data_IF_987270785240
#
_entry.id   IF_987270785240
#
_cell.length_a   1.000
_cell.length_b   1.000
_cell.length_c   1.000
_cell.angle_alpha   90.00
_cell.angle_beta   90.00
_cell.angle_gamma   90.00
#
_symmetry.space_group_name_H-M   'P 1'
#
loop_
_entity.id
_entity.type
_entity.pdbx_description
1 polymer ?
#
# COMPACT_ATOMS: atom_id res chain seq x y z
N UNK A 1 -15.80 -4.68 3.40
CA UNK A 1 -16.18 -3.59 4.90
C UNK A 1 -15.61 -3.02 5.20
N UNK A 2 -13.98 -3.02 5.46
CA UNK A 2 -13.11 -2.43 6.12
C UNK A 2 -12.44 -1.45 5.26
N UNK A 3 -12.67 -1.60 4.11
CA UNK A 3 -12.72 -0.65 2.74
C UNK A 3 -13.56 0.70 3.00
N UNK A 4 -14.39 0.14 3.01
CA UNK A 4 -15.63 1.08 3.04
C UNK A 4 -15.72 1.88 4.48
N UNK A 5 -15.80 1.21 5.42
CA UNK A 5 -15.34 2.12 6.88
C UNK A 5 -14.53 2.81 7.03
N UNK A 6 -13.37 2.59 6.18
CA UNK A 6 -12.27 3.63 6.21
C UNK A 6 -11.88 4.70 5.68
N UNK A 7 -12.84 4.64 4.34
CA UNK A 7 -13.13 5.68 3.35
C UNK A 7 -14.55 6.48 3.83
N UNK A 8 -15.45 6.18 4.83
CA UNK A 8 -16.43 7.03 5.89
C UNK A 8 -15.85 7.45 6.72
N UNK A 9 -14.65 7.22 7.60
CA UNK A 9 -13.93 7.67 8.77
C UNK A 9 -13.17 9.11 8.22
N UNK A 10 -12.36 8.59 6.70
CA UNK A 10 -11.46 9.86 6.50
C UNK A 10 -12.66 10.60 5.51
N UNK A 11 -13.78 10.55 5.11
CA UNK A 11 -14.78 11.69 4.95
C UNK A 11 -15.31 12.53 6.15
N UNK A 12 -15.74 11.85 7.29
CA UNK A 12 -16.15 12.18 8.38
C UNK A 12 -14.68 13.27 8.94
N UNK A 13 -13.75 12.48 9.33
CA UNK A 13 -12.24 13.36 9.68
C UNK A 13 -12.22 14.60 9.01
N UNK A 14 -12.56 14.63 7.69
CA UNK A 14 -12.46 15.58 6.43
C UNK A 14 -13.67 17.04 6.67
N UNK A 15 -14.67 16.72 6.70
CA UNK A 15 -16.06 17.31 7.42
C UNK A 15 -15.17 17.40 8.81
N UNK A 16 -15.34 17.16 9.33
CA UNK A 16 -15.16 17.66 11.02
C UNK A 16 -13.71 18.81 10.68
N UNK A 17 -13.19 18.90 10.14
CA UNK A 17 -12.01 20.27 9.89
C UNK A 17 -12.78 20.98 9.00
N UNK A 18 -14.22 20.83 8.81
CA UNK A 18 -14.51 21.60 7.70
C UNK A 18 -14.29 21.66 6.36
N UNK A 19 -13.58 20.91 5.81
CA UNK A 19 -13.78 20.35 4.31
C UNK A 19 -14.81 19.53 3.97
N UNK A 20 -14.51 19.17 2.02
CA UNK A 20 -15.98 18.69 1.35
C UNK A 20 -15.24 17.58 0.81
N UNK A 21 -15.15 16.42 1.46
CA UNK A 21 -14.55 15.41 0.72
C UNK A 21 -14.81 15.11 -0.78
N UNK A 22 -13.92 14.40 -1.63
CA UNK A 22 -14.20 13.96 -2.65
C UNK A 22 -15.17 12.85 -2.82
N UNK A 23 -15.92 13.12 -3.34
CA UNK A 23 -17.45 11.81 -3.41
C UNK A 23 -17.47 11.09 -5.29
N UNK A 24 -16.86 11.33 -6.07
CA UNK A 24 -16.87 10.96 -7.69
C UNK A 24 -15.73 9.99 -7.87
N UNK A 25 -16.26 9.15 -8.51
CA UNK A 25 -15.22 7.95 -8.96
C UNK A 25 -14.24 8.85 -9.79
N UNK A 26 -14.59 9.91 -10.77
CA UNK A 26 -13.75 10.64 -11.26
C UNK A 26 -12.87 11.17 -11.05
N UNK A 27 -13.39 12.18 -9.04
CA UNK A 27 -12.57 12.78 -8.73
C UNK A 27 -11.23 11.80 -8.09
N UNK A 28 -11.63 10.53 -7.41
CA UNK A 28 -11.09 9.46 -6.96
C UNK A 28 -9.55 8.79 -8.15
N UNK A 29 -9.57 8.96 -9.03
CA UNK A 29 -9.04 8.71 -10.38
C UNK A 29 -7.83 10.08 -10.35
N UNK A 30 -8.83 10.98 -10.36
CA UNK A 30 -7.42 12.18 -10.73
C UNK A 30 -6.83 12.12 -9.47
N UNK A 31 -7.03 12.16 -8.37
CA UNK A 31 -6.33 12.01 -6.59
C UNK A 31 -5.35 10.94 -6.59
N UNK A 32 -5.94 9.71 -7.07
CA UNK A 32 -4.86 8.41 -6.62
C UNK A 32 -3.62 8.33 -7.26
N UNK A 33 -2.93 8.24 -6.22
CA UNK A 33 -1.37 7.90 -6.55
C UNK A 33 -1.28 6.09 -7.10
N UNK A 34 -2.25 5.33 -6.63
CA UNK A 34 -2.17 3.80 -7.06
C UNK A 34 -2.75 4.23 -8.65
N UNK A 35 -1.83 3.42 -9.42
CA UNK A 35 -2.41 3.40 -10.65
C UNK A 35 -2.90 1.79 -11.39
N UNK A 36 -3.81 2.10 -11.97
CA UNK A 36 -4.75 0.73 -12.60
C UNK A 36 -4.16 0.03 -13.47
N UNK A 37 -3.72 -1.00 -13.58
CA UNK A 37 -3.24 -1.73 -14.52
C UNK A 37 -4.30 -2.30 -15.90
N UNK A 38 -4.92 -1.92 -16.67
CA UNK A 38 -5.58 -1.81 -17.82
C UNK A 38 -5.54 -3.19 -18.88
N UNK A 39 -4.34 -3.54 -18.28
CA UNK A 39 -3.82 -4.20 -19.80
C UNK A 39 -4.03 -6.16 -19.62
N UNK A 40 -3.21 -6.29 -18.90
CA UNK A 40 -2.61 -8.07 -18.34
C UNK A 40 -3.50 -8.44 -17.65
N UNK A 41 -4.14 -9.53 -17.39
CA UNK A 41 -4.18 -10.31 -16.06
C UNK A 41 -2.94 -11.09 -15.80
N UNK A 42 -2.81 -10.68 -14.53
CA UNK A 42 -1.24 -11.61 -13.92
C UNK A 42 -1.89 -12.69 -13.96
N UNK A 43 -0.62 -13.31 -13.19
CA UNK A 43 -0.93 -14.49 -12.15
C UNK A 43 -1.08 -14.06 -11.06
N UNK A 44 -1.44 -15.18 -10.12
CA UNK A 44 -1.92 -14.91 -8.88
C UNK A 44 -0.72 -14.48 -7.85
N UNK A 45 0.58 -15.37 -8.45
CA UNK A 45 1.72 -14.58 -7.62
C UNK A 45 2.20 -13.30 -7.71
N UNK A 46 2.09 -12.48 -9.41
CA UNK A 46 2.30 -11.73 -9.53
C UNK A 46 1.26 -10.52 -8.76
N UNK A 47 -0.39 -11.25 -9.09
CA UNK A 47 -1.40 -10.07 -8.11
C UNK A 47 -0.92 -9.50 -7.19
N UNK A 48 -0.94 -11.20 -6.31
CA UNK A 48 -0.27 -10.60 -4.61
C UNK A 48 0.88 -9.62 -4.48
N UNK A 49 1.73 -10.19 -5.49
CA UNK A 49 3.35 -9.31 -5.12
C UNK A 49 2.93 -7.36 -5.70
N UNK A 50 1.86 -7.40 -6.54
CA UNK A 50 1.21 -6.00 -6.83
C UNK A 50 0.47 -5.26 -5.77
N UNK A 51 -0.24 -6.52 -5.21
CA UNK A 51 -0.30 -5.74 -3.94
C UNK A 51 0.00 -5.40 -2.58
N UNK A 52 1.11 -6.59 -2.72
CA UNK A 52 1.95 -5.75 -1.59
C UNK A 52 3.06 -4.58 -2.00
N UNK A 53 2.80 -4.29 -3.25
CA UNK A 53 3.68 -2.56 -3.56
C UNK A 53 2.64 -2.02 -3.48
N UNK A 54 1.39 -2.09 -4.05
CA UNK A 54 0.27 -1.15 -3.83
C UNK A 54 0.37 -1.06 -1.99
N UNK A 55 0.16 -1.92 -1.04
CA UNK A 55 0.38 -1.39 0.34
C UNK A 55 1.13 -0.65 0.71
N UNK A 56 2.87 -0.78 0.58
CA UNK A 56 3.77 -0.09 0.55
C UNK A 56 3.88 1.22 -0.33
N UNK A 57 3.36 1.75 -1.14
CA UNK A 57 3.11 2.62 -1.60
C UNK A 57 2.09 3.85 -0.94
N UNK A 58 1.08 3.09 0.00
CA UNK A 58 0.27 3.71 1.04
C UNK A 58 0.87 4.35 2.12
N UNK A 59 1.68 3.01 2.10
CA UNK A 59 2.48 3.15 3.54
C UNK A 59 3.42 4.52 3.69
N UNK A 60 4.05 4.30 2.46
CA UNK A 60 4.87 5.58 2.35
C UNK A 60 3.96 6.53 2.36
N UNK A 61 3.08 7.14 1.49
CA UNK A 61 1.94 8.50 1.43
C UNK A 61 1.69 8.97 2.83
N UNK A 62 1.42 8.08 3.36
CA UNK A 62 0.41 8.08 5.01
C UNK A 62 1.76 8.29 6.06
N UNK A 63 3.17 7.91 5.87
CA UNK A 63 3.70 8.61 6.39
C UNK A 63 4.35 10.10 6.30
N UNK A 64 4.37 10.61 4.77
CA UNK A 64 4.43 11.61 4.43
C UNK A 64 3.39 12.90 5.43
N UNK A 65 2.50 12.43 5.12
CA UNK A 65 0.99 13.12 5.33
C UNK A 65 1.26 12.80 7.42
N UNK A 66 1.20 11.72 7.96
CA UNK A 66 1.91 11.87 8.99
C UNK A 66 3.11 13.01 9.85
N UNK A 67 3.35 13.16 8.75
CA UNK A 67 4.51 14.02 9.90
C UNK A 67 4.86 15.31 9.08
N UNK A 68 3.52 15.76 8.02
CA UNK A 68 3.03 17.20 7.65
C UNK A 68 1.82 17.65 8.32
N UNK A 69 1.04 16.44 8.92
CA UNK A 69 0.35 17.00 9.80
C UNK A 69 0.94 17.40 11.27
N UNK A 70 1.68 16.28 11.87
CA UNK A 70 2.40 17.00 12.98
C UNK A 70 2.95 18.10 12.99
N UNK A 71 4.11 18.12 12.37
CA UNK A 71 5.00 19.04 12.74
C UNK A 71 4.55 20.43 11.78
N UNK A 72 4.54 20.76 10.49
CA UNK A 72 3.60 21.64 9.85
C UNK A 72 2.50 22.27 10.40
N UNK A 73 1.09 21.05 10.47
CA UNK A 73 -0.13 21.37 10.91
C UNK A 73 -0.51 21.45 12.30
N UNK A 74 0.61 20.74 13.15
CA UNK A 74 -0.24 20.85 14.42
C UNK A 74 -1.08 19.93 14.83
N UNK A 75 -1.80 19.30 13.65
CA UNK A 75 -3.03 18.28 13.82
C UNK A 75 -2.64 17.08 14.44
N UNK A 76 -2.11 16.75 15.75
CA UNK A 76 -1.84 15.63 16.16
C UNK A 76 -3.03 14.59 16.11
N UNK A 77 -4.33 15.57 16.06
CA UNK A 77 -5.59 14.31 16.21
C UNK A 77 -5.56 13.53 14.51
N UNK A 78 -5.16 14.36 13.35
CA UNK A 78 -4.99 13.44 11.85
C UNK A 78 -4.14 13.36 12.38
N UNK A 79 -2.78 13.13 12.60
CA UNK A 79 -1.36 12.48 12.64
C UNK A 79 -2.32 10.97 13.51
N UNK A 80 -2.59 10.89 14.48
CA UNK A 80 -2.88 9.74 15.21
C UNK A 80 -3.63 8.91 14.46
N UNK A 81 -5.12 9.49 13.41
CA UNK A 81 -5.79 8.96 13.21
C UNK A 81 -5.26 8.67 11.38
N UNK A 82 -4.42 8.82 10.27
CA UNK A 82 -3.39 7.84 9.85
C UNK A 82 -2.66 7.69 10.16
N UNK A 83 -1.61 7.48 11.08
CA UNK A 83 -0.95 6.03 12.19
C UNK A 83 -1.37 5.07 12.09
N UNK A 84 -3.07 4.83 12.65
CA UNK A 84 -3.87 4.35 13.11
C UNK A 84 -4.63 3.33 11.60
N UNK A 85 -4.60 4.22 10.26
CA UNK A 85 -4.88 3.67 8.94
C UNK A 85 -3.30 2.83 8.73
N UNK A 86 -2.07 3.32 9.14
CA UNK A 86 -0.78 2.92 8.43
C UNK A 86 -0.25 1.66 8.95
N UNK A 87 -0.70 1.65 10.30
CA UNK A 87 -0.94 0.30 10.99
C UNK A 87 -1.26 -1.13 10.56
N UNK A 88 -2.72 -0.31 9.80
CA UNK A 88 -3.50 -1.40 8.76
C UNK A 88 -2.98 -2.18 7.94
N UNK A 89 -2.50 -0.80 6.98
CA UNK A 89 -1.67 -1.29 5.91
C UNK A 89 -0.37 -1.87 5.97
N UNK A 90 0.41 -2.03 7.28
CA UNK A 90 1.67 -2.49 7.43
C UNK A 90 0.95 -4.35 7.83
N UNK A 91 0.22 -4.57 8.46
CA UNK A 91 -0.36 -5.10 8.91
C UNK A 91 -0.64 -6.56 7.55
N UNK A 92 -1.42 -5.91 6.64
CA UNK A 92 -2.12 -6.27 5.94
C UNK A 92 -0.75 -6.73 4.64
N UNK A 93 0.64 -5.61 4.33
CA UNK A 93 1.29 -5.94 3.58
C UNK A 93 2.24 -7.06 3.99
N UNK A 94 2.88 -7.17 5.40
CA UNK A 94 3.13 -7.84 5.83
C UNK A 94 2.65 -9.67 5.84
N UNK A 95 1.24 -9.34 5.69
CA UNK A 95 0.43 -11.32 5.75
C UNK A 95 0.59 -11.24 4.37
N UNK A 96 0.09 -10.54 3.12
CA UNK A 96 0.60 -10.60 1.69
C UNK A 96 2.16 -10.79 1.37
N UNK A 97 2.95 -10.78 1.73
CA UNK A 97 4.41 -11.33 1.78
C UNK A 97 4.49 -12.32 2.48
N UNK A 98 3.63 -12.54 3.66
CA UNK A 98 3.86 -13.96 4.20
C UNK A 98 3.87 -15.20 2.94
N UNK A 99 2.43 -15.06 1.96
CA UNK A 99 1.78 -15.85 1.10
C UNK A 99 2.40 -15.92 0.62
N UNK A 100 3.85 -14.99 0.25
CA UNK A 100 4.74 -15.63 -1.34
C UNK A 100 6.05 -15.93 -0.93
N UNK A 101 6.32 -15.54 0.65
CA UNK A 101 7.87 -16.52 1.07
C UNK A 101 7.29 -17.66 1.39
N UNK A 102 6.53 -18.26 1.46
CA UNK A 102 6.23 -19.75 2.07
C UNK A 102 6.84 -20.14 1.08
N UNK A 103 7.77 -20.02 0.15
CA UNK A 103 9.01 -21.34 -0.69
C UNK A 103 9.63 -21.29 0.53
N UNK A 104 9.92 -22.46 1.00
CA UNK A 104 10.94 -23.27 2.31
C UNK A 104 12.20 -22.18 2.38
N UNK A 105 11.92 -21.63 3.48
CA UNK A 105 13.13 -20.97 3.87
C UNK A 105 14.15 -21.85 4.47
N UNK A 106 15.30 -21.78 3.56
CA UNK A 106 16.54 -22.67 3.87
C UNK A 106 17.25 -21.81 5.52
N UNK A 107 17.38 -22.88 6.70
CA UNK A 107 17.78 -22.19 8.28
C UNK A 107 18.91 -21.13 8.18
N UNK A 108 19.21 -20.90 6.74
CA UNK A 108 20.73 -20.22 6.65
C UNK A 108 20.22 -18.40 6.92
N UNK A 109 18.73 -18.18 6.33
CA UNK A 109 18.40 -16.78 6.38
C UNK A 109 18.81 -16.16 4.91
N UNK A 110 19.42 -16.83 4.29
CA UNK A 110 19.58 -16.12 3.37
C UNK A 110 18.09 -16.40 2.27
N UNK A 111 18.21 -14.97 1.47
CA UNK A 111 16.73 -15.42 0.13
C UNK A 111 17.39 -16.12 -0.78
N UNK A 112 16.40 -17.29 -1.66
CA UNK A 112 17.32 -17.88 -2.79
C UNK A 112 18.16 -16.79 -3.92
N UNK A 113 18.35 -17.37 -4.66
CA UNK A 113 19.36 -16.30 -5.38
C UNK A 113 18.89 -16.83 -6.71
N UNK A 114 18.29 -15.35 -7.15
CA UNK A 114 17.49 -15.22 -8.54
C UNK A 114 18.50 -15.97 -9.51
N UNK A 115 17.67 -17.05 -10.19
CA UNK A 115 18.58 -17.68 -11.16
C UNK A 115 18.18 -16.76 -12.52
N UNK A 116 19.66 -15.96 -13.22
CA UNK A 116 19.56 -15.76 -14.07
C UNK A 116 19.97 -16.06 -15.18
N UNK A 117 19.24 -16.67 -16.64
CA UNK A 117 19.68 -17.75 -17.68
C UNK A 117 21.38 -17.32 -18.40
N UNK A 118 21.68 -18.13 -18.22
CA UNK A 118 23.29 -18.61 -18.43
C UNK A 118 23.22 -18.16 -19.94
N UNK A 119 23.58 -17.01 -20.02
CA UNK A 119 24.19 -16.71 -21.56
C UNK A 119 25.40 -17.63 -22.27
N UNK A 120 25.20 -18.21 -23.41
CA UNK A 120 26.53 -18.52 -24.31
C UNK A 120 27.27 -19.73 -23.74
N UNK A 121 26.71 -20.78 -25.02
CA UNK A 121 28.00 -21.49 -25.44
C UNK A 121 27.81 -21.79 -26.74
N UNK A 122 28.87 -21.01 -27.20
CA UNK A 122 29.02 -21.05 -28.86
C UNK A 122 30.08 -22.36 -28.92
N UNK A 123 29.68 -23.65 -29.93
CA UNK A 123 30.31 -24.58 -30.30
C UNK A 123 30.20 -24.71 -31.47
#
# INVERSE_FOLDING_TARGET
EALTVNIDACAERVRALGGYPVGTAKGFLENASIKEDAGNIPTANEMVAKLVKDHEQVIRNLRDHIDECSEEFHDEGTADFLTGLMGQHEEMAWMLRSFIEGEALQSNGKRPSVNTPSTVGVS
#
